data_IF_339425836138
#
_entry.id   IF_339425836138
#
_cell.length_a   1.000
_cell.length_b   1.000
_cell.length_c   1.000
_cell.angle_alpha   90.00
_cell.angle_beta   90.00
_cell.angle_gamma   90.00
#
_symmetry.space_group_name_H-M   'P 1'
#
loop_
_entity.id
_entity.type
_entity.pdbx_description
1 polymer ?
#
# COMPACT_ATOMS: atom_id res chain seq x y z
N UNK A 1 8.04 8.47 13.87
CA UNK A 1 7.95 7.34 12.89
C UNK A 1 6.34 7.36 12.08
N UNK A 2 6.72 7.57 10.87
CA UNK A 2 5.34 7.60 10.45
C UNK A 2 4.42 6.59 10.13
N UNK A 3 2.92 7.16 9.60
CA UNK A 3 1.78 6.29 10.01
C UNK A 3 1.08 6.27 8.95
N UNK A 4 0.44 5.12 8.40
CA UNK A 4 -0.51 5.24 7.17
C UNK A 4 -2.16 4.87 7.66
N UNK A 5 -2.76 5.30 6.92
CA UNK A 5 -3.82 5.31 7.87
C UNK A 5 -5.12 4.46 6.83
N UNK A 6 -5.85 3.36 7.38
CA UNK A 6 -6.52 2.22 6.55
C UNK A 6 -6.89 3.04 5.18
N UNK A 7 -7.81 4.49 5.39
CA UNK A 7 -8.10 5.43 3.93
C UNK A 7 -6.88 5.63 2.98
N UNK A 8 -5.72 5.52 3.36
CA UNK A 8 -4.37 6.03 2.98
C UNK A 8 -3.93 5.05 1.95
N UNK A 9 -3.88 3.59 3.12
CA UNK A 9 -3.56 2.29 2.37
C UNK A 9 -4.68 1.95 1.33
N UNK A 10 -6.10 2.23 1.48
CA UNK A 10 -6.69 1.91 0.41
C UNK A 10 -6.80 2.29 -1.17
N UNK A 11 -6.28 4.03 -0.65
CA UNK A 11 -5.95 5.41 -2.05
C UNK A 11 -4.87 4.28 -2.32
N UNK A 12 -3.19 3.96 -1.93
CA UNK A 12 -2.34 4.01 -2.59
C UNK A 12 -2.51 2.49 -3.40
N UNK A 13 -3.14 1.40 -3.06
CA UNK A 13 -3.67 0.13 -3.46
C UNK A 13 -4.85 0.30 -4.71
N UNK A 14 -5.46 1.53 -4.51
CA UNK A 14 -6.57 2.06 -6.12
C UNK A 14 -5.51 2.59 -6.91
N UNK A 15 -4.21 3.29 -6.28
CA UNK A 15 -3.45 3.61 -7.56
C UNK A 15 -3.10 2.26 -8.45
N UNK A 16 -2.27 1.57 -7.24
CA UNK A 16 -1.66 0.79 -7.93
C UNK A 16 -2.71 -0.30 -8.47
N UNK A 17 -3.57 -0.65 -8.58
CA UNK A 17 -4.71 -0.90 -9.81
C UNK A 17 -5.13 -0.52 -10.94
N UNK A 18 -4.43 0.94 -10.54
CA UNK A 18 -4.97 1.97 -12.03
C UNK A 18 -6.97 2.35 -11.93
N UNK A 19 -7.90 2.12 -10.86
CA UNK A 19 -8.51 2.16 -10.35
C UNK A 19 -9.44 3.56 -9.88
N UNK A 20 -10.37 3.40 -9.87
CA UNK A 20 -11.38 4.83 -8.68
C UNK A 20 -12.12 3.95 -7.76
N UNK A 21 -12.09 2.84 -7.61
CA UNK A 21 -12.91 2.31 -6.59
C UNK A 21 -12.04 1.62 -5.82
N UNK A 22 -11.40 2.43 -4.27
CA UNK A 22 -10.54 2.01 -2.92
C UNK A 22 -11.06 0.61 -2.88
N UNK A 23 -12.73 0.22 -2.00
CA UNK A 23 -13.14 -0.58 -1.82
C UNK A 23 -13.00 -1.46 -2.68
N UNK A 24 -13.25 -1.67 -3.56
CA UNK A 24 -13.00 -3.14 -5.08
C UNK A 24 -11.78 -3.56 -4.87
N UNK A 25 -10.59 -2.32 -5.11
CA UNK A 25 -9.51 -2.26 -5.34
C UNK A 25 -8.68 -2.97 -4.21
N UNK A 26 -9.24 -2.83 -3.02
CA UNK A 26 -8.33 -3.41 -1.97
C UNK A 26 -9.16 -4.50 -1.44
N UNK A 27 -10.21 -5.09 -1.43
CA UNK A 27 -11.13 -5.90 -1.89
C UNK A 27 -10.26 -7.27 -3.34
N UNK A 28 -9.64 -7.03 -3.76
CA UNK A 28 -9.00 -8.08 -4.81
C UNK A 28 -7.55 -7.72 -4.75
N UNK A 29 -6.88 -6.95 -3.78
CA UNK A 29 -5.77 -6.90 -3.36
C UNK A 29 -5.76 -7.71 -1.90
N UNK A 30 -6.90 -7.99 -0.99
CA UNK A 30 -7.08 -8.66 -0.09
C UNK A 30 -6.78 -10.50 -0.21
N UNK A 31 -8.33 -10.34 -1.09
CA UNK A 31 -8.49 -11.92 -1.74
C UNK A 31 -7.10 -12.60 -2.39
N UNK A 32 -5.92 -11.88 -3.24
CA UNK A 32 -4.11 -12.18 -3.56
C UNK A 32 -3.75 -12.25 -2.51
N UNK A 33 -3.65 -11.23 -1.56
CA UNK A 33 -2.37 -11.32 -0.82
C UNK A 33 -2.45 -11.21 0.84
N UNK A 34 -3.72 -11.66 1.29
CA UNK A 34 -4.27 -11.12 2.85
C UNK A 34 -3.40 -12.46 3.24
N UNK A 35 -3.44 -13.66 2.97
CA UNK A 35 -2.58 -14.85 3.41
C UNK A 35 -1.26 -14.87 3.70
N UNK A 36 -0.41 -13.79 2.89
CA UNK A 36 0.89 -13.68 2.97
C UNK A 36 1.16 -12.41 3.70
N UNK A 37 0.52 -11.44 3.39
CA UNK A 37 0.90 -10.08 4.54
C UNK A 37 -0.10 -9.54 5.18
N UNK A 38 -1.23 -10.10 5.43
CA UNK A 38 -2.58 -9.71 6.76
C UNK A 38 -3.38 -8.74 5.70
N UNK A 39 -4.85 -8.30 5.67
CA UNK A 39 -5.19 -7.52 5.55
C UNK A 39 -4.77 -5.85 5.39
N UNK A 40 -5.01 -5.40 4.07
CA UNK A 40 -4.69 -3.80 3.94
C UNK A 40 -6.31 -3.28 4.25
N UNK A 41 -6.09 -1.96 4.26
CA UNK A 41 -7.28 -0.83 5.09
C UNK A 41 -7.60 -1.50 5.95
N UNK A 42 -7.10 -1.92 6.85
CA UNK A 42 -7.95 -2.05 8.00
C UNK A 42 -7.09 -1.59 9.28
N UNK A 43 -7.09 -0.74 9.97
CA UNK A 43 -6.43 0.33 11.46
C UNK A 43 -5.29 1.45 10.69
N UNK A 44 -4.47 1.58 11.66
CA UNK A 44 -3.20 2.01 11.11
C UNK A 44 -2.39 1.53 11.06
N UNK A 45 -1.07 1.23 10.37
CA UNK A 45 -0.02 1.03 10.58
C UNK A 45 1.54 1.57 10.14
N UNK A 46 2.67 1.13 10.36
CA UNK A 46 3.98 2.01 10.30
C UNK A 46 3.79 2.02 8.72
N UNK A 47 4.23 3.24 8.21
CA UNK A 47 4.66 3.56 6.60
C UNK A 47 5.78 2.50 6.12
N UNK A 48 6.92 2.21 6.66
CA UNK A 48 7.85 1.24 6.43
C UNK A 48 7.33 -0.14 6.51
N UNK A 49 6.27 -1.06 7.24
CA UNK A 49 5.93 -2.01 7.37
C UNK A 49 5.00 -1.74 5.66
N UNK A 50 4.15 -1.15 6.00
CA UNK A 50 3.23 -0.80 4.75
C UNK A 50 4.02 -0.96 3.26
N UNK A 51 4.94 -0.50 3.44
CA UNK A 51 6.20 -0.18 1.98
C UNK A 51 6.67 -1.84 2.10
N UNK A 52 7.38 -2.24 2.77
CA UNK A 52 7.75 -3.72 2.81
C UNK A 52 6.90 -4.96 2.57
N UNK A 53 5.57 -5.03 2.59
CA UNK A 53 4.15 -5.70 2.72
C UNK A 53 4.17 -5.50 0.83
N UNK A 54 4.05 -4.04 0.37
CA UNK A 54 3.82 -3.65 -0.94
C UNK A 54 4.75 -4.53 -1.76
N UNK A 55 6.39 -4.21 -1.25
CA UNK A 55 7.25 -5.35 -2.20
C UNK A 55 7.22 -5.84 -2.13
N UNK A 56 6.53 -7.08 -1.23
CA UNK A 56 6.47 -8.67 -1.68
C UNK A 56 5.08 -8.84 -2.38
N UNK A 57 4.64 -7.84 -3.16
CA UNK A 57 3.44 -8.26 -3.95
C UNK A 57 4.36 -8.44 -5.88
N UNK A 58 3.79 -8.22 -6.74
CA UNK A 58 3.85 -7.84 -7.92
C UNK A 58 4.05 -6.48 -8.62
N UNK A 59 3.57 -5.28 -8.17
CA UNK A 59 3.87 -3.90 -8.21
C UNK A 59 5.13 -3.50 -8.28
N UNK A 60 5.56 -3.06 -9.42
CA UNK A 60 6.91 -2.15 -9.06
C UNK A 60 6.66 -1.34 -7.58
N UNK A 61 8.28 -1.31 -7.48
CA UNK A 61 9.00 -0.77 -6.24
C UNK A 61 8.65 0.74 -6.64
N UNK A 62 9.29 1.36 -8.08
CA UNK A 62 9.11 2.52 -8.45
C UNK A 62 7.70 3.20 -8.16
N UNK A 63 6.27 2.33 -8.42
CA UNK A 63 4.74 2.39 -8.49
C UNK A 63 4.92 2.67 -7.14
N UNK A 64 4.91 1.70 -6.16
CA UNK A 64 4.79 1.55 -4.75
C UNK A 64 5.44 2.94 -3.95
N UNK A 65 6.94 3.35 -4.15
CA UNK A 65 7.15 4.39 -3.42
C UNK A 65 6.41 5.41 -4.08
N UNK A 66 6.06 5.99 -5.17
CA UNK A 66 5.55 6.92 -6.34
C UNK A 66 4.06 6.77 -5.34
N UNK A 67 3.09 6.50 -5.20
CA UNK A 67 1.97 6.23 -4.76
C UNK A 67 1.86 6.50 -3.45
N UNK A 68 2.85 5.56 -2.48
CA UNK A 68 2.73 6.14 -0.98
C UNK A 68 3.24 7.38 -0.92
N UNK A 69 4.11 8.20 -1.46
CA UNK A 69 4.49 9.52 -1.59
C UNK A 69 3.54 10.05 -1.84
N UNK A 70 2.82 9.92 -2.99
CA UNK A 70 1.15 10.97 -3.66
C UNK A 70 0.21 11.05 -2.86
N UNK A 71 -0.12 9.97 -1.97
CA UNK A 71 -1.01 9.84 -0.86
C UNK A 71 -0.76 10.43 0.17
N UNK A 72 0.74 10.11 1.14
CA UNK A 72 1.16 10.22 2.35
C UNK A 72 1.95 11.53 2.33
N UNK A 73 2.49 11.79 1.16
CA UNK A 73 3.25 13.23 1.12
C UNK A 73 4.46 12.84 1.73
N UNK A 74 4.77 11.61 2.53
CA UNK A 74 5.92 10.75 2.99
C UNK A 74 6.98 10.36 1.77
N UNK A 75 7.93 10.39 1.86
CA UNK A 75 9.42 9.97 0.95
C UNK A 75 9.73 8.75 1.58
N UNK A 76 9.66 7.50 1.14
CA UNK A 76 9.87 6.42 1.33
C UNK A 76 11.05 5.66 0.30
N UNK A 77 12.45 5.04 0.64
CA UNK A 77 13.05 4.55 -0.44
C UNK A 77 12.93 2.62 0.46
N UNK A 78 12.71 1.99 -0.81
CA UNK A 78 12.46 1.10 -0.69
C UNK A 78 13.76 0.21 -0.64
N UNK A 79 14.58 0.86 -1.39
CA UNK A 79 16.03 -0.30 -0.89
C UNK A 79 16.67 0.03 0.49
N UNK A 80 16.35 1.23 0.92
CA UNK A 80 16.94 1.48 2.60
C UNK A 80 16.10 0.34 3.26
N UNK A 81 15.79 -0.80 3.37
CA UNK A 81 14.70 -1.60 4.03
C UNK A 81 14.97 -3.17 3.64
#
# INVERSE_FOLDING_TARGET
MYYISYRDQMLVIEKLYNSTDSVTSTKKFNEKYANKLGKMGVGQMAISDFARKMRQTHFSEVYIERYIKDVTKQDIDLDTF
#
